data_IF_844338095896
#
_entry.id   IF_844338095896
#
_cell.length_a   1.000
_cell.length_b   1.000
_cell.length_c   1.000
_cell.angle_alpha   90.00
_cell.angle_beta   90.00
_cell.angle_gamma   90.00
#
_symmetry.space_group_name_H-M   'P 1'
#
loop_
_entity.id
_entity.type
_entity.pdbx_description
1 polymer ?
#
# COMPACT_ATOMS: atom_id res chain seq x y z
N UNK A 1 25.61 15.91 -28.33
CA UNK A 1 24.30 16.89 -28.99
C UNK A 1 23.82 15.76 -29.92
N UNK A 2 22.44 15.24 -29.55
CA UNK A 2 22.14 14.14 -30.45
C UNK A 2 20.52 13.51 -29.78
N UNK A 3 20.06 14.63 -29.60
CA UNK A 3 18.36 13.61 -29.13
C UNK A 3 17.08 14.53 -29.57
N UNK A 4 17.76 15.93 -30.08
CA UNK A 4 16.71 16.96 -30.60
C UNK A 4 16.75 16.64 -31.90
N UNK A 5 17.44 16.28 -32.96
CA UNK A 5 17.22 15.98 -34.11
C UNK A 5 16.28 14.84 -34.84
N UNK A 6 16.34 13.80 -34.21
CA UNK A 6 15.25 12.98 -34.63
C UNK A 6 13.96 13.08 -34.26
N UNK A 7 13.21 13.71 -33.31
CA UNK A 7 12.07 14.22 -33.01
C UNK A 7 11.53 15.19 -34.43
N UNK A 8 12.27 16.06 -34.96
CA UNK A 8 12.21 16.76 -35.70
C UNK A 8 11.39 16.31 -37.33
N UNK A 9 12.22 14.98 -37.64
CA UNK A 9 12.50 14.46 -38.82
C UNK A 9 11.08 13.47 -38.58
N UNK A 10 10.00 13.07 -37.46
CA UNK A 10 8.93 12.45 -37.73
C UNK A 10 7.67 13.40 -37.50
N UNK A 11 8.03 15.14 -37.71
CA UNK A 11 6.87 15.92 -37.62
C UNK A 11 6.62 16.14 -39.12
N UNK A 12 8.06 15.90 -40.10
CA UNK A 12 7.60 16.26 -41.34
C UNK A 12 7.09 15.77 -42.69
N UNK A 13 7.32 14.33 -42.31
CA UNK A 13 7.02 13.46 -42.69
C UNK A 13 5.70 13.52 -43.25
N UNK A 14 4.53 13.47 -42.15
CA UNK A 14 3.34 13.67 -42.42
C UNK A 14 2.41 14.48 -43.59
N UNK A 15 3.20 15.72 -44.02
CA UNK A 15 2.89 17.05 -44.98
C UNK A 15 3.10 16.53 -46.60
N UNK A 16 3.36 15.58 -46.83
CA UNK A 16 3.55 15.21 -47.93
C UNK A 16 2.50 14.07 -49.07
N UNK A 17 1.87 13.91 -48.32
CA UNK A 17 0.50 13.39 -49.54
C UNK A 17 -0.30 13.97 -49.85
N UNK A 18 -0.80 15.48 -50.02
CA UNK A 18 -2.18 16.09 -50.53
C UNK A 18 -2.58 16.04 -52.11
N UNK A 19 -2.99 15.03 -52.63
CA UNK A 19 -3.47 15.25 -53.93
C UNK A 19 -4.79 14.69 -53.44
N UNK A 20 -5.94 15.71 -54.39
CA UNK A 20 -7.48 15.32 -54.35
C UNK A 20 -8.28 15.19 -53.77
N UNK A 21 -8.74 15.85 -52.92
CA UNK A 21 -10.59 15.89 -52.56
C UNK A 21 -11.25 16.78 -52.79
N UNK A 22 -12.68 17.12 -53.57
CA UNK A 22 -13.58 17.97 -53.66
C UNK A 22 -14.22 18.80 -52.96
N UNK A 23 -14.46 20.30 -53.14
CA UNK A 23 -14.93 21.27 -52.33
C UNK A 23 -16.31 21.04 -51.64
N UNK A 24 -16.24 19.73 -50.71
CA UNK A 24 -17.82 19.44 -50.24
C UNK A 24 -17.26 18.83 -49.03
N UNK A 25 -16.00 18.46 -48.26
CA UNK A 25 -15.45 17.59 -47.39
C UNK A 25 -15.01 18.53 -46.39
N UNK A 26 -14.94 20.32 -46.59
CA UNK A 26 -14.28 21.09 -45.28
C UNK A 26 -15.36 21.50 -44.79
N UNK A 27 -16.42 20.79 -44.33
CA UNK A 27 -17.25 21.16 -43.10
C UNK A 27 -17.35 20.05 -41.99
N UNK A 28 -16.65 19.26 -42.20
CA UNK A 28 -16.18 17.74 -41.06
C UNK A 28 -15.36 17.83 -40.66
N UNK A 29 -14.36 18.62 -40.66
CA UNK A 29 -12.97 18.12 -40.18
C UNK A 29 -12.83 19.19 -38.75
N UNK A 30 -13.39 20.20 -38.60
CA UNK A 30 -13.83 21.19 -37.58
C UNK A 30 -14.16 20.60 -35.90
N UNK A 31 -14.34 19.41 -35.79
CA UNK A 31 -14.59 19.55 -34.45
C UNK A 31 -13.88 18.36 -33.86
N UNK A 32 -13.35 18.35 -32.75
CA UNK A 32 -12.69 17.95 -31.64
C UNK A 32 -11.01 18.02 -31.69
N UNK A 33 -10.31 19.52 -31.44
CA UNK A 33 -9.32 19.02 -31.11
C UNK A 33 -9.68 20.50 -29.92
N UNK A 34 -10.37 20.66 -28.83
CA UNK A 34 -10.27 21.17 -27.62
C UNK A 34 -9.17 21.04 -27.01
N UNK A 35 -8.14 21.45 -26.54
CA UNK A 35 -7.36 21.08 -26.11
C UNK A 35 -7.87 21.30 -24.51
N UNK A 36 -8.31 19.92 -23.75
CA UNK A 36 -8.39 20.30 -22.45
C UNK A 36 -7.92 21.26 -21.67
N UNK A 37 -8.37 22.84 -21.48
CA UNK A 37 -7.30 23.82 -20.49
C UNK A 37 -7.19 23.15 -19.52
N UNK A 38 -5.54 23.19 -19.10
CA UNK A 38 -5.16 22.79 -17.97
C UNK A 38 -5.44 23.94 -17.67
N UNK A 39 -6.55 24.03 -16.49
CA UNK A 39 -6.32 25.30 -15.06
C UNK A 39 -5.72 25.39 -14.77
N UNK A 40 -4.20 25.65 -15.13
CA UNK A 40 -3.18 25.86 -14.66
C UNK A 40 -3.24 27.56 -13.94
N UNK A 41 -3.25 27.74 -12.62
CA UNK A 41 -3.08 29.12 -12.33
C UNK A 41 -1.31 29.03 -12.13
N UNK A 42 -0.83 30.11 -12.69
CA UNK A 42 0.52 29.88 -13.09
C UNK A 42 1.65 29.41 -12.14
N UNK A 43 1.37 30.10 -10.82
CA UNK A 43 1.91 29.74 -9.45
C UNK A 43 2.15 28.38 -8.77
N UNK A 44 0.40 27.42 -9.19
CA UNK A 44 0.09 26.32 -8.40
C UNK A 44 -0.04 24.50 -9.62
N UNK A 45 0.83 23.95 -9.37
CA UNK A 45 0.48 22.66 -10.39
C UNK A 45 1.09 21.42 -9.25
N UNK A 46 -0.31 20.47 -9.43
CA UNK A 46 -0.23 18.85 -9.41
C UNK A 46 -0.34 18.53 -10.42
N UNK A 47 0.66 17.23 -10.20
CA UNK A 47 1.11 16.31 -11.25
C UNK A 47 2.18 14.83 -11.07
N UNK A 48 1.23 13.92 -10.77
CA UNK A 48 1.66 12.60 -10.46
C UNK A 48 1.80 12.82 -8.98
N UNK A 49 1.30 13.20 -8.65
CA UNK A 49 1.11 13.29 -6.87
C UNK A 49 2.08 13.71 -6.78
N UNK A 50 2.84 15.41 -7.25
CA UNK A 50 3.71 16.23 -6.69
C UNK A 50 3.34 17.57 -6.93
N UNK A 51 3.26 18.44 -5.98
CA UNK A 51 2.48 19.58 -5.69
C UNK A 51 4.06 20.52 -5.88
N UNK A 52 3.87 21.38 -6.71
CA UNK A 52 5.20 22.15 -7.13
C UNK A 52 4.47 24.07 -7.12
N UNK A 53 4.94 24.87 -6.81
CA UNK A 53 4.51 26.10 -6.21
C UNK A 53 5.49 26.92 -6.63
N UNK A 54 5.24 27.83 -7.40
CA UNK A 54 6.61 28.69 -8.14
C UNK A 54 7.15 29.97 -6.89
N UNK A 55 6.07 30.70 -6.29
CA UNK A 55 6.30 31.51 -5.59
C UNK A 55 5.29 31.79 -4.33
N UNK A 56 5.76 31.61 -3.03
CA UNK A 56 6.99 31.41 -2.43
C UNK A 56 7.60 29.58 -3.02
N UNK A 57 8.77 29.68 -3.63
CA UNK A 57 8.70 28.08 -4.06
C UNK A 57 8.53 26.97 -3.17
N UNK A 58 7.90 25.97 -3.74
CA UNK A 58 7.71 25.12 -3.01
C UNK A 58 7.45 24.03 -3.89
N UNK A 59 8.35 22.43 -3.39
CA UNK A 59 8.22 21.42 -4.29
C UNK A 59 8.25 19.75 -3.30
N UNK A 60 6.95 19.15 -3.24
CA UNK A 60 7.05 18.02 -2.83
C UNK A 60 5.78 16.83 -3.01
N UNK A 61 5.72 16.03 -2.07
CA UNK A 61 4.79 15.11 -2.55
C UNK A 61 3.23 15.80 -2.31
N UNK A 62 2.01 15.67 -3.13
CA UNK A 62 0.99 15.86 -2.80
C UNK A 62 -0.10 15.04 -2.19
N UNK A 63 -0.66 15.27 -1.39
CA UNK A 63 -1.89 14.35 -0.50
C UNK A 63 -3.51 14.79 -0.74
N UNK A 64 -4.15 14.33 -1.62
CA UNK A 64 -5.71 15.45 -1.66
C UNK A 64 -6.05 14.77 -0.72
N UNK A 65 -7.88 15.88 -0.34
CA UNK A 65 -8.92 15.22 0.38
C UNK A 65 -9.79 14.67 -0.42
N UNK A 66 -10.59 14.10 0.28
CA UNK A 66 -12.04 13.30 -1.02
C UNK A 66 -12.21 13.86 -1.63
N UNK A 67 -13.53 15.07 -0.81
CA UNK A 67 -13.49 15.99 -1.72
C UNK A 67 -12.70 16.81 -3.04
N UNK A 68 -11.78 16.31 -3.01
CA UNK A 68 -10.16 17.69 -3.63
C UNK A 68 -10.29 18.95 -3.81
N UNK A 69 -10.67 19.22 -2.34
CA UNK A 69 -10.57 20.80 -2.52
C UNK A 69 -9.59 21.11 -1.58
N UNK A 70 -8.47 20.44 -0.66
CA UNK A 70 -7.94 20.45 0.26
C UNK A 70 -6.70 19.68 -0.65
N UNK A 71 -5.21 20.18 -0.48
CA UNK A 71 -3.56 19.96 -0.82
C UNK A 71 -2.94 19.70 -0.13
N UNK A 72 -2.19 18.99 0.77
CA UNK A 72 -1.21 19.25 1.70
C UNK A 72 0.00 18.75 0.20
N UNK A 73 1.21 19.61 0.54
CA UNK A 73 2.34 19.40 0.28
C UNK A 73 3.07 18.98 1.31
N UNK A 74 4.31 17.87 1.39
CA UNK A 74 5.09 17.65 2.00
C UNK A 74 6.68 17.56 1.78
N UNK A 75 7.43 18.09 2.31
CA UNK A 75 8.80 18.20 1.29
C UNK A 75 9.84 18.02 2.93
N UNK A 76 10.40 16.48 3.03
CA UNK A 76 11.28 16.41 3.49
C UNK A 76 12.60 17.25 3.29
N UNK A 77 12.54 17.96 2.20
CA UNK A 77 13.86 18.76 1.86
C UNK A 77 13.87 20.21 2.85
N UNK A 78 15.32 20.31 3.57
CA UNK A 78 15.43 21.41 4.93
C UNK A 78 15.55 22.95 4.13
N UNK A 79 15.49 22.89 2.54
CA UNK A 79 15.96 24.47 1.98
C UNK A 79 17.25 24.67 1.53
N UNK A 80 18.30 23.80 1.94
CA UNK A 80 19.96 23.96 1.90
C UNK A 80 20.55 22.71 1.31
N UNK A 81 19.81 22.20 0.70
CA UNK A 81 20.53 20.97 -0.35
C UNK A 81 20.24 19.67 0.20
N UNK A 82 19.76 19.41 1.46
CA UNK A 82 19.62 18.14 2.49
C UNK A 82 18.36 17.64 2.26
N UNK A 83 18.02 16.13 1.64
CA UNK A 83 16.64 15.30 2.31
C UNK A 83 17.04 14.08 2.89
N UNK A 84 16.22 13.65 3.66
CA UNK A 84 16.52 12.38 4.36
C UNK A 84 17.23 12.36 5.63
N UNK A 85 17.78 11.21 5.35
CA UNK A 85 18.53 10.95 7.18
C UNK A 85 19.40 12.44 7.77
N UNK A 86 19.27 12.67 8.46
CA UNK A 86 19.76 14.01 9.54
C UNK A 86 19.94 14.61 10.94
N UNK A 87 20.35 15.25 11.03
CA UNK A 87 20.55 15.82 12.51
C UNK A 87 19.67 16.87 12.72
N UNK A 88 19.37 17.52 12.52
CA UNK A 88 18.78 18.78 12.03
C UNK A 88 18.50 19.85 10.64
N UNK A 89 17.56 20.30 10.66
CA UNK A 89 16.83 21.34 9.44
C UNK A 89 15.33 20.67 9.06
N UNK A 90 14.48 21.97 9.41
CA UNK A 90 13.18 21.56 9.04
C UNK A 90 12.68 21.04 7.71
N UNK A 91 12.06 20.00 7.82
CA UNK A 91 11.22 20.07 6.06
C UNK A 91 10.21 21.30 6.31
N UNK A 92 9.13 21.23 5.09
CA UNK A 92 8.57 22.31 4.48
C UNK A 92 6.84 21.55 4.51
N UNK A 93 6.00 21.94 5.20
CA UNK A 93 4.68 21.55 4.87
C UNK A 93 4.03 22.66 4.11
N UNK A 94 2.79 22.63 2.95
CA UNK A 94 1.95 23.70 2.52
C UNK A 94 0.91 22.83 2.53
N UNK A 95 -0.34 23.78 3.04
CA UNK A 95 -1.43 23.63 2.70
C UNK A 95 -2.19 24.56 1.90
N UNK A 96 -2.96 23.90 0.76
CA UNK A 96 -3.44 24.23 -0.58
C UNK A 96 -4.50 24.36 -0.66
N UNK A 97 -5.78 25.71 -0.67
CA UNK A 97 -7.20 25.60 -0.85
C UNK A 97 -7.47 25.65 -2.84
N UNK A 98 -7.44 24.09 -3.18
CA UNK A 98 -7.44 23.62 -4.38
C UNK A 98 -8.18 24.30 -5.56
N UNK A 99 -9.63 24.73 -5.08
CA UNK A 99 -10.24 25.61 -5.88
C UNK A 99 -10.25 26.92 -6.22
N UNK A 100 -9.59 27.33 -4.91
CA UNK A 100 -9.15 28.94 -5.86
C UNK A 100 -7.71 28.95 -5.50
N UNK A 101 -6.77 27.81 -5.93
CA UNK A 101 -5.64 28.20 -6.06
C UNK A 101 -4.78 28.91 -4.67
N UNK A 102 -5.27 29.13 -3.84
CA UNK A 102 -4.48 29.69 -2.49
C UNK A 102 -3.47 28.97 -1.60
N UNK A 103 -2.88 29.37 -1.74
CA UNK A 103 -1.77 28.79 -0.36
C UNK A 103 -2.40 29.59 1.10
N UNK A 104 -2.73 28.50 2.45
CA UNK A 104 -3.32 29.17 3.31
C UNK A 104 -1.94 29.14 4.28
N UNK A 105 -1.10 28.26 4.41
CA UNK A 105 0.08 28.27 5.10
C UNK A 105 1.31 27.77 4.58
N UNK A 106 2.04 28.22 5.22
CA UNK A 106 3.90 27.19 4.81
C UNK A 106 4.23 27.38 6.33
N UNK A 107 4.57 26.03 6.56
CA UNK A 107 5.49 25.24 7.90
C UNK A 107 6.11 25.16 8.32
N UNK A 108 7.43 25.10 8.83
CA UNK A 108 9.01 24.59 8.68
C UNK A 108 9.23 24.84 9.95
N UNK A 109 8.31 23.83 10.89
CA UNK A 109 8.64 23.53 12.53
C UNK A 109 8.89 22.16 12.19
N UNK A 110 8.29 21.22 11.16
CA UNK A 110 8.35 19.26 11.18
C UNK A 110 9.50 18.81 10.70
N UNK A 111 10.61 18.51 11.54
CA UNK A 111 11.66 18.04 11.26
C UNK A 111 11.65 17.61 9.77
N UNK A 112 11.00 16.48 9.60
CA UNK A 112 11.09 15.70 8.57
C UNK A 112 9.44 15.16 7.63
N UNK A 113 9.02 15.71 7.27
CA UNK A 113 7.57 15.42 7.02
C UNK A 113 7.73 14.28 5.53
N UNK A 114 7.14 13.34 6.14
CA UNK A 114 7.79 12.76 5.37
C UNK A 114 6.11 11.82 4.61
N UNK A 115 5.25 11.87 5.07
CA UNK A 115 3.61 11.51 4.91
C UNK A 115 2.45 12.21 5.56
N UNK A 116 1.56 12.53 4.83
CA UNK A 116 0.52 13.38 5.40
C UNK A 116 -1.22 12.87 4.67
N UNK A 117 -1.63 13.00 4.93
CA UNK A 117 -3.56 13.07 4.56
C UNK A 117 -4.59 14.03 5.82
N UNK A 118 -5.12 14.36 4.03
CA UNK A 118 -6.22 15.48 4.38
C UNK A 118 -7.50 15.23 4.43
N UNK A 119 -8.53 16.00 5.46
CA UNK A 119 -10.25 15.65 5.93
C UNK A 119 -10.40 16.99 4.48
N UNK A 120 -11.66 16.47 4.46
CA UNK A 120 -12.44 17.22 3.50
C UNK A 120 -13.11 18.86 4.12
N UNK A 121 -12.46 19.24 5.29
CA UNK A 121 -12.82 20.34 6.47
C UNK A 121 -11.26 21.07 6.21
N UNK A 122 -10.35 20.86 5.30
CA UNK A 122 -8.81 21.24 5.26
C UNK A 122 -8.00 21.32 6.53
N UNK A 123 -8.22 20.05 7.55
CA UNK A 123 -7.55 19.53 8.80
C UNK A 123 -6.72 18.52 8.20
N UNK A 124 -5.60 18.59 8.99
CA UNK A 124 -4.70 17.10 8.11
C UNK A 124 -3.62 17.09 9.36
N UNK A 125 -3.03 15.60 9.10
CA UNK A 125 -2.24 15.00 9.67
C UNK A 125 -0.97 14.88 8.90
N UNK A 126 0.38 15.05 9.28
CA UNK A 126 1.39 14.79 9.12
C UNK A 126 2.32 13.75 9.86
N UNK A 127 2.66 13.26 9.28
CA UNK A 127 4.15 11.82 10.06
C UNK A 127 5.06 12.38 9.90
N UNK A 128 6.14 13.15 10.46
CA UNK A 128 7.17 13.36 11.10
C UNK A 128 8.36 12.14 11.27
N UNK A 129 9.30 12.10 10.52
CA UNK A 129 10.50 10.98 10.69
C UNK A 129 11.06 10.99 11.52
N UNK A 130 11.47 12.72 12.13
CA UNK A 130 12.23 13.04 13.58
C UNK A 130 13.62 13.00 13.09
N UNK A 131 14.75 13.38 13.82
CA UNK A 131 16.00 13.42 13.35
C UNK A 131 16.49 11.93 13.64
N UNK A 132 17.70 11.68 13.40
CA UNK A 132 18.77 10.67 14.18
C UNK A 132 18.36 9.64 13.44
N UNK A 133 18.89 8.56 13.99
CA UNK A 133 18.34 7.01 13.25
C UNK A 133 17.41 6.14 14.62
N UNK A 134 16.86 6.89 15.43
CA UNK A 134 16.19 6.12 16.55
C UNK A 134 14.84 5.65 16.19
N UNK A 135 14.39 4.19 15.99
CA UNK A 135 12.96 4.17 15.40
C UNK A 135 12.22 4.75 16.07
N UNK A 136 11.47 5.61 15.34
CA UNK A 136 10.49 7.00 16.15
C UNK A 136 10.12 7.51 15.01
N UNK A 137 8.67 8.14 15.36
CA UNK A 137 8.28 9.19 14.45
C UNK A 137 7.03 9.60 15.21
N UNK A 138 6.47 11.33 15.06
CA UNK A 138 5.38 11.40 15.21
C UNK A 138 4.20 11.27 14.11
N UNK A 139 3.03 11.34 15.09
CA UNK A 139 1.32 11.76 14.38
C UNK A 139 1.21 13.58 14.63
N UNK A 140 1.65 13.88 14.06
CA UNK A 140 1.22 15.40 14.44
C UNK A 140 -0.51 16.02 13.39
N UNK A 141 -1.52 16.59 14.27
CA UNK A 141 -2.52 16.80 13.48
C UNK A 141 -2.20 17.99 13.38
N UNK A 142 -2.93 19.19 12.58
CA UNK A 142 -2.68 20.36 12.02
C UNK A 142 -4.02 20.95 11.59
N UNK A 143 -4.60 21.82 11.97
CA UNK A 143 -6.25 22.35 11.65
C UNK A 143 -5.92 23.48 10.37
N UNK A 144 -6.76 23.61 9.39
CA UNK A 144 -6.54 24.69 8.83
C UNK A 144 -6.16 25.63 8.53
N UNK A 145 -5.93 26.33 9.73
CA UNK A 145 -5.52 27.84 10.14
C UNK A 145 -3.80 27.53 10.31
N UNK A 146 -3.71 26.47 10.63
CA UNK A 146 -2.18 26.01 10.69
C UNK A 146 -1.04 25.85 11.70
N UNK A 147 -2.65 25.83 12.67
CA UNK A 147 -2.22 25.41 14.24
C UNK A 147 -2.34 23.94 14.79
N UNK A 148 -0.85 23.27 15.41
CA UNK A 148 -1.21 22.45 16.15
C UNK A 148 -2.18 21.72 17.37
N UNK A 149 -3.17 20.64 16.90
CA UNK A 149 -4.03 20.57 17.65
C UNK A 149 -4.08 19.18 18.52
N UNK A 150 -2.95 18.87 17.66
CA UNK A 150 -2.52 16.95 18.43
C UNK A 150 -1.09 16.88 18.25
N UNK A 151 -0.27 15.56 18.97
CA UNK A 151 0.72 15.07 18.55
C UNK A 151 0.97 14.18 19.65
N UNK A 152 1.32 13.13 18.85
CA UNK A 152 1.62 11.59 19.40
C UNK A 152 3.16 10.81 18.79
N UNK A 153 3.57 11.27 19.80
CA UNK A 153 5.08 10.54 19.32
C UNK A 153 4.63 8.88 19.49
N UNK A 154 6.09 8.29 18.90
CA UNK A 154 6.18 6.91 18.65
C UNK A 154 7.17 6.43 18.80
N UNK A 155 7.37 5.00 19.44
CA UNK A 155 9.04 4.45 19.60
C UNK A 155 9.20 3.22 18.54
N UNK A 156 8.39 3.82 17.50
CA UNK A 156 8.37 2.86 16.04
C UNK A 156 8.20 3.98 14.70
N UNK A 157 8.95 3.33 14.00
CA UNK A 157 8.49 4.17 12.60
C UNK A 157 7.28 4.26 12.19
N UNK A 158 6.48 5.17 12.05
CA UNK A 158 5.25 5.03 11.25
C UNK A 158 5.29 4.62 9.65
N UNK A 159 4.51 3.48 10.01
CA UNK A 159 4.04 2.50 7.98
C UNK A 159 3.52 3.60 6.69
N UNK A 160 2.38 3.70 7.41
CA UNK A 160 1.28 4.44 6.91
C UNK A 160 0.16 4.89 8.12
N UNK A 161 -0.45 5.90 7.16
CA UNK A 161 -1.77 7.08 8.22
C UNK A 161 -2.41 6.90 7.48
N UNK A 162 -4.14 7.58 7.88
CA UNK A 162 -5.00 8.20 7.26
C UNK A 162 -6.24 8.73 8.33
N UNK A 163 -6.58 10.22 7.56
CA UNK A 163 -7.25 10.37 8.59
C UNK A 163 -9.08 10.45 7.51
N UNK A 164 -9.58 10.52 8.46
CA UNK A 164 -11.37 10.42 8.30
C UNK A 164 -11.80 12.00 7.31
N UNK A 165 -12.95 11.70 6.66
CA UNK A 165 -13.15 13.00 5.54
C UNK A 165 -13.78 14.20 6.53
N UNK A 166 -14.43 14.15 7.87
CA UNK A 166 -14.66 14.97 8.82
C UNK A 166 -13.88 15.36 9.67
N UNK A 167 -12.20 15.26 9.60
CA UNK A 167 -11.11 15.26 10.04
C UNK A 167 -11.06 14.89 11.89
N UNK A 168 -11.81 14.36 12.40
CA UNK A 168 -11.77 13.87 13.81
C UNK A 168 -11.44 12.37 13.82
N UNK A 169 -10.97 11.77 13.19
CA UNK A 169 -10.42 10.53 13.07
C UNK A 169 -9.09 10.22 12.28
N UNK A 170 -7.92 9.90 13.06
CA UNK A 170 -6.81 9.37 12.69
C UNK A 170 -6.57 7.92 12.69
N UNK A 171 -5.91 7.57 11.86
CA UNK A 171 -5.12 6.09 11.30
C UNK A 171 -4.15 5.76 11.82
N UNK A 172 -3.45 5.25 12.38
CA UNK A 172 -1.59 5.27 12.24
C UNK A 172 -1.35 3.70 12.40
N UNK A 173 -0.53 3.45 11.31
CA UNK A 173 -0.02 2.18 11.48
C UNK A 173 1.56 2.09 11.06
N UNK A 174 2.34 1.63 12.61
CA UNK A 174 3.57 1.81 12.62
C UNK A 174 4.34 0.02 12.10
N UNK A 175 5.61 0.27 12.10
CA UNK A 175 6.21 -0.62 11.50
C UNK A 175 6.78 -1.57 12.67
N UNK A 176 7.42 -2.69 12.27
CA UNK A 176 8.02 -3.66 13.43
C UNK A 176 9.18 -3.05 14.24
N UNK A 177 9.10 -2.71 15.45
CA UNK A 177 9.41 -2.33 16.00
C UNK A 177 9.57 -3.07 18.04
N UNK A 178 11.01 -3.34 18.67
CA UNK A 178 10.95 -3.40 19.84
C UNK A 178 9.86 -2.52 20.40
N UNK A 179 9.03 -3.08 21.82
CA UNK A 179 8.60 -2.17 22.78
C UNK A 179 6.67 -2.27 22.13
N UNK A 180 5.77 -1.39 22.67
CA UNK A 180 4.62 -0.94 22.72
C UNK A 180 4.15 -0.62 21.60
N UNK A 181 5.18 -0.03 20.84
CA UNK A 181 4.41 0.86 19.65
C UNK A 181 4.91 0.17 18.31
N UNK A 182 5.44 -1.34 18.40
CA UNK A 182 5.91 -1.41 17.20
C UNK A 182 4.45 -2.59 17.04
N UNK A 183 4.66 -2.79 15.27
CA UNK A 183 3.41 -3.28 14.82
C UNK A 183 2.67 -2.94 15.33
N UNK A 184 1.78 -2.09 15.54
CA UNK A 184 0.27 -1.79 15.75
C UNK A 184 -0.20 -0.87 14.39
N UNK A 185 -1.28 -0.99 14.83
CA UNK A 185 -2.76 -0.09 14.44
C UNK A 185 -3.26 0.36 14.99
N UNK A 186 -3.43 1.97 15.37
CA UNK A 186 -4.42 2.88 16.45
C UNK A 186 -5.17 4.07 15.56
N UNK A 187 -6.28 3.80 16.05
CA UNK A 187 -7.10 4.75 15.68
C UNK A 187 -7.26 5.90 16.79
N UNK A 188 -7.24 7.14 16.63
CA UNK A 188 -7.19 8.43 17.72
C UNK A 188 -8.69 9.38 17.25
N UNK A 189 -9.18 9.30 18.15
CA UNK A 189 -10.00 10.82 18.21
C UNK A 189 -9.45 11.91 18.25
N UNK A 190 -9.11 12.28 17.00
CA UNK A 190 -8.33 13.92 17.47
C UNK A 190 -9.40 14.93 17.77
N UNK A 191 -10.40 14.94 18.00
CA UNK A 191 -11.39 16.14 18.80
C UNK A 191 -11.29 15.88 20.20
N UNK A 192 -11.25 14.65 20.96
CA UNK A 192 -10.79 14.39 22.17
C UNK A 192 -9.82 13.97 22.62
N UNK A 193 -9.08 13.96 21.72
CA UNK A 193 -7.75 13.39 21.58
C UNK A 193 -7.05 12.04 22.31
N UNK A 194 -8.21 11.28 21.82
CA UNK A 194 -7.83 9.86 22.61
C UNK A 194 -7.90 8.28 21.91
N UNK A 195 -7.17 8.05 22.34
CA UNK A 195 -7.23 6.81 21.58
C UNK A 195 -8.22 5.68 21.38
N UNK A 196 -8.34 5.32 20.46
CA UNK A 196 -10.03 4.78 20.68
C UNK A 196 -9.82 3.22 20.55
N UNK A 197 -8.52 3.09 20.38
CA UNK A 197 -7.88 1.05 20.36
C UNK A 197 -6.56 1.72 19.54
N UNK A 198 -6.27 0.45 19.95
CA UNK A 198 -4.59 0.57 19.35
C UNK A 198 -4.47 -1.26 19.83
N UNK A 199 -4.05 -2.07 18.34
CA UNK A 199 -4.08 -3.21 18.62
C UNK A 199 -2.52 -3.79 17.45
N UNK A 200 -2.36 -5.47 17.39
CA UNK A 200 -1.74 -5.64 16.35
C UNK A 200 -2.55 -6.10 15.70
N UNK A 201 -2.27 -5.78 14.29
CA UNK A 201 -2.98 -6.02 12.80
C UNK A 201 -2.96 -7.08 12.56
N UNK A 202 -4.52 -7.42 12.44
CA UNK A 202 -4.90 -8.73 11.87
C UNK A 202 -5.04 -9.43 10.14
N UNK A 203 -4.83 -7.71 9.36
CA UNK A 203 -4.65 -8.02 8.01
C UNK A 203 -3.40 -7.54 7.82
N UNK A 204 -2.33 -7.63 8.35
CA UNK A 204 -1.06 -6.91 8.23
C UNK A 204 -0.96 -5.47 8.10
N UNK A 205 -0.05 -5.09 7.40
CA UNK A 205 0.47 -3.86 6.88
C UNK A 205 -0.25 -2.76 5.93
N UNK A 206 -1.88 -2.10 6.33
CA UNK A 206 -2.28 -1.51 5.20
C UNK A 206 -1.69 -0.21 4.27
N UNK A 207 -2.15 -0.59 2.96
CA UNK A 207 -2.02 0.73 2.08
C UNK A 207 -3.22 1.56 2.01
N UNK A 208 -4.23 1.59 2.83
CA UNK A 208 -5.30 2.36 2.92
C UNK A 208 -6.01 2.22 3.52
N UNK A 209 -6.85 3.66 4.62
CA UNK A 209 -7.96 3.49 5.67
C UNK A 209 -9.24 4.51 5.29
N UNK A 210 -10.13 3.86 5.20
CA UNK A 210 -11.83 4.29 4.86
C UNK A 210 -12.12 4.24 6.09
N UNK A 211 -13.13 5.32 6.91
CA UNK A 211 -13.40 5.63 8.10
C UNK A 211 -15.21 5.18 7.65
N UNK A 212 -15.69 4.24 8.85
CA UNK A 212 -17.59 4.46 7.89
C UNK A 212 -17.86 4.87 9.05
N UNK A 213 -18.72 5.71 9.33
CA UNK A 213 -19.15 6.76 10.50
C UNK A 213 -20.57 7.11 10.06
N UNK A 214 -21.36 6.89 11.37
CA UNK A 214 -22.28 6.95 11.58
C UNK A 214 -23.29 8.48 11.39
N UNK A 215 -24.53 8.65 11.63
CA UNK A 215 -24.95 10.14 10.86
C UNK A 215 -24.50 11.14 11.84
N UNK A 216 -24.01 11.23 13.14
CA UNK A 216 -23.70 12.14 13.98
C UNK A 216 -21.81 11.92 13.80
N UNK A 217 -21.22 11.46 12.90
CA UNK A 217 -20.15 11.36 12.75
C UNK A 217 -19.31 10.66 14.20
N UNK A 218 -19.97 9.43 14.72
CA UNK A 218 -19.45 8.42 15.49
C UNK A 218 -18.84 7.80 14.49
N UNK A 219 -17.21 7.01 14.87
CA UNK A 219 -16.85 5.73 14.11
C UNK A 219 -17.79 4.67 14.09
N UNK A 220 -17.84 3.72 13.23
CA UNK A 220 -19.00 2.73 12.80
C UNK A 220 -17.97 1.69 12.76
N UNK A 221 -17.17 1.75 11.72
CA UNK A 221 -16.06 0.61 11.23
C UNK A 221 -14.81 1.85 10.97
N UNK A 222 -13.71 0.63 10.84
CA UNK A 222 -12.48 1.17 10.25
C UNK A 222 -12.00 -0.22 8.73
N UNK A 223 -12.27 0.38 7.80
CA UNK A 223 -11.77 -0.36 6.24
C UNK A 223 -10.55 -0.25 6.01
N UNK A 224 -9.25 -1.21 6.00
CA UNK A 224 -7.95 -1.12 6.03
C UNK A 224 -8.15 -1.76 4.01
N UNK A 225 -7.41 -1.56 3.38
CA UNK A 225 -6.77 -2.09 1.99
C UNK A 225 -5.71 -2.71 2.23
N UNK A 226 -5.23 -4.13 1.82
CA UNK A 226 -4.31 -4.53 1.66
C UNK A 226 -3.77 -4.70 0.47
N UNK A 227 -2.55 -4.00 -0.28
CA UNK A 227 -2.47 -4.69 -1.65
C UNK A 227 -2.49 -5.60 -2.30
N UNK A 228 -3.08 -5.79 -3.47
CA UNK A 228 -2.93 -7.21 -4.13
C UNK A 228 -3.84 -8.26 -3.43
N UNK A 229 -4.50 -7.92 -1.98
CA UNK A 229 -5.37 -9.02 -1.07
C UNK A 229 -6.71 -8.60 -1.02
N UNK A 230 -7.13 -7.46 -1.34
CA UNK A 230 -8.58 -6.63 -0.56
C UNK A 230 -8.82 -6.18 0.13
N UNK A 231 -10.15 -5.63 0.73
CA UNK A 231 -10.48 -4.65 1.44
C UNK A 231 -11.20 -5.49 2.89
N UNK A 232 -10.70 -5.35 4.54
CA UNK A 232 -10.97 -5.99 5.45
C UNK A 232 -11.45 -5.45 6.54
N UNK A 233 -12.46 -5.45 7.54
CA UNK A 233 -13.13 -4.66 8.44
C UNK A 233 -12.52 -4.75 9.85
N UNK A 234 -12.56 -3.70 10.41
CA UNK A 234 -12.10 -3.61 12.36
C UNK A 234 -13.78 -3.04 12.51
N UNK A 235 -14.38 -3.40 13.69
CA UNK A 235 -15.28 -2.59 14.57
C UNK A 235 -14.50 -1.58 15.12
N UNK A 236 -15.81 -0.82 15.58
CA UNK A 236 -15.20 0.91 16.02
C UNK A 236 -14.27 1.00 17.18
N UNK A 237 -14.32 -0.36 17.87
CA UNK A 237 -13.26 -0.82 18.98
C UNK A 237 -11.91 -1.43 18.64
N UNK A 238 -12.04 -2.09 17.24
CA UNK A 238 -10.42 -2.44 16.86
C UNK A 238 -10.88 -4.15 16.57
N UNK A 239 -12.04 -4.84 16.59
CA UNK A 239 -11.92 -5.90 16.72
C UNK A 239 -12.15 -6.34 15.07
N UNK A 240 -11.57 -7.04 14.59
CA UNK A 240 -11.45 -7.93 13.04
C UNK A 240 -12.84 -8.46 12.82
N UNK A 241 -13.36 -7.96 11.57
CA UNK A 241 -14.73 -8.64 11.37
C UNK A 241 -14.45 -9.51 10.24
N UNK A 242 -13.46 -9.40 9.42
CA UNK A 242 -13.45 -10.35 7.53
C UNK A 242 -12.40 -11.32 7.85
N UNK A 243 -12.20 -11.72 9.03
CA UNK A 243 -10.81 -12.67 9.72
C UNK A 243 -11.13 -13.68 7.85
N UNK A 244 -11.91 -14.56 8.11
CA UNK A 244 -12.25 -15.93 7.21
C UNK A 244 -11.72 -15.73 6.00
N UNK A 245 -12.46 -13.82 5.47
CA UNK A 245 -12.66 -13.80 3.91
C UNK A 245 -10.91 -13.31 3.88
N UNK A 246 -10.22 -12.86 4.83
CA UNK A 246 -8.80 -12.49 4.58
C UNK A 246 -7.87 -14.24 4.15
N UNK A 247 -8.49 -14.40 5.55
CA UNK A 247 -7.44 -16.07 5.38
C UNK A 247 -7.72 -16.66 3.81
N UNK A 248 -9.20 -16.96 2.99
CA UNK A 248 -8.77 -17.20 1.81
C UNK A 248 -8.65 -16.27 0.52
N UNK A 249 -8.43 -15.29 0.95
CA UNK A 249 -8.28 -14.03 0.19
C UNK A 249 -6.58 -14.38 0.10
N UNK A 250 -5.99 -14.31 1.31
CA UNK A 250 -3.92 -14.72 1.30
C UNK A 250 -4.14 -15.93 0.59
N UNK A 251 -4.94 -17.17 0.17
CA UNK A 251 -4.67 -18.20 -0.38
C UNK A 251 -4.20 -17.99 -2.00
N UNK A 252 -5.21 -17.03 -2.26
CA UNK A 252 -5.80 -16.89 -3.96
C UNK A 252 -5.03 -15.61 -4.67
N UNK A 253 -4.61 -14.67 -4.17
CA UNK A 253 -4.28 -13.16 -4.03
C UNK A 253 -3.25 -12.94 -3.06
N UNK A 254 -2.86 -12.26 -3.42
CA UNK A 254 -1.19 -11.12 -3.30
C UNK A 254 0.24 -12.01 -3.94
N UNK A 255 1.11 -11.83 -3.26
CA UNK A 255 2.26 -12.94 -3.87
C UNK A 255 2.92 -14.75 -3.57
N UNK A 256 3.42 -14.74 -4.45
CA UNK A 256 3.60 -16.64 -3.96
C UNK A 256 4.05 -16.57 -2.97
N UNK A 257 4.66 -15.50 -1.85
CA UNK A 257 5.33 -16.01 -0.85
C UNK A 257 4.03 -15.97 0.40
N UNK A 258 3.03 -15.18 0.14
CA UNK A 258 1.87 -15.07 0.79
C UNK A 258 1.12 -16.62 0.69
N UNK A 259 0.91 -16.96 -0.57
CA UNK A 259 -0.24 -18.20 -0.61
C UNK A 259 0.69 -19.15 0.05
N UNK A 260 2.11 -19.19 -0.18
CA UNK A 260 2.28 -20.52 0.99
C UNK A 260 2.65 -20.64 2.51
N UNK A 261 3.14 -19.42 2.48
CA UNK A 261 2.52 -19.43 4.26
C UNK A 261 1.13 -19.28 4.41
N UNK A 262 0.00 -18.99 4.25
CA UNK A 262 -1.22 -19.48 4.16
C UNK A 262 -1.69 -20.42 3.68
N UNK A 263 -1.46 -21.37 2.91
CA UNK A 263 -1.55 -22.72 2.50
C UNK A 263 -0.79 -23.83 3.58
N UNK A 264 0.22 -23.30 3.81
CA UNK A 264 0.86 -23.87 5.23
C UNK A 264 -0.02 -23.72 6.68
N UNK A 265 -0.28 -22.31 6.89
CA UNK A 265 -0.96 -22.12 7.94
C UNK A 265 -2.17 -22.76 7.95
N UNK A 266 -3.10 -23.04 7.04
CA UNK A 266 -4.63 -23.67 6.65
C UNK A 266 -3.91 -25.39 7.06
N UNK A 267 -3.15 -25.96 6.40
CA UNK A 267 -2.97 -27.48 6.66
C UNK A 267 -2.56 -27.67 7.99
N UNK A 268 -1.56 -27.06 8.88
CA UNK A 268 -1.28 -26.99 10.02
C UNK A 268 -2.86 -26.83 11.37
N UNK A 269 -3.08 -26.09 11.25
CA UNK A 269 -4.33 -25.38 11.93
C UNK A 269 -5.54 -26.85 11.61
N UNK A 270 -5.99 -27.08 10.33
CA UNK A 270 -7.29 -27.65 9.82
C UNK A 270 -7.27 -28.23 9.06
N UNK A 271 -6.24 -29.60 9.23
CA UNK A 271 -5.95 -30.48 7.97
C UNK A 271 -7.41 -31.12 7.97
N UNK A 272 -7.79 -31.02 6.52
CA UNK A 272 -8.84 -31.69 6.04
C UNK A 272 -9.10 -32.10 4.67
N UNK A 273 -8.97 -32.64 4.25
CA UNK A 273 -9.55 -33.13 2.40
C UNK A 273 -9.77 -32.03 1.79
N UNK A 274 -10.96 -30.90 1.98
CA UNK A 274 -11.67 -30.25 1.73
C UNK A 274 -10.09 -28.69 1.53
N UNK A 275 -9.31 -28.87 2.62
CA UNK A 275 -8.40 -27.69 3.63
C UNK A 275 -7.10 -27.96 2.25
N UNK A 276 -6.90 -29.69 2.06
CA UNK A 276 -6.02 -29.93 1.14
C UNK A 276 -6.03 -29.35 0.00
N UNK A 277 -7.50 -29.76 -0.93
CA UNK A 277 -7.61 -29.09 -2.07
C UNK A 277 -7.20 -27.56 -2.21
N UNK A 278 -7.79 -26.35 -1.29
CA UNK A 278 -7.67 -25.60 -1.69
C UNK A 278 -6.43 -25.09 -1.50
N UNK A 279 -5.27 -25.94 -0.05
CA UNK A 279 -4.40 -25.59 0.03
C UNK A 279 -3.33 -25.54 -1.56
N UNK A 280 -3.44 -27.20 -1.94
CA UNK A 280 -3.17 -27.77 -3.20
C UNK A 280 -3.49 -26.80 -4.27
N UNK A 281 -4.28 -25.96 -4.47
CA UNK A 281 -4.88 -25.08 -5.48
C UNK A 281 -3.71 -23.77 -5.70
N UNK A 282 -3.83 -23.59 -4.44
CA UNK A 282 -3.08 -22.39 -3.50
C UNK A 282 -1.42 -22.02 -3.67
N UNK A 283 -0.96 -24.07 -3.68
CA UNK A 283 0.96 -23.52 -4.19
C UNK A 283 0.93 -23.83 -5.59
N UNK A 284 -0.30 -24.09 -6.41
CA UNK A 284 -0.34 -24.43 -7.71
C UNK A 284 -0.10 -22.79 -8.37
N UNK A 285 -0.57 -22.12 -7.71
CA UNK A 285 -0.58 -20.57 -8.53
C UNK A 285 0.73 -20.17 -7.64
N UNK A 286 0.82 -20.53 -6.61
CA UNK A 286 2.76 -19.74 -5.95
C UNK A 286 3.62 -20.22 -6.95
N UNK A 287 3.67 -21.52 -7.37
CA UNK A 287 4.69 -22.57 -8.40
C UNK A 287 4.21 -21.82 -9.72
N UNK A 288 3.64 -21.05 -10.34
CA UNK A 288 3.29 -20.88 -11.36
C UNK A 288 3.88 -19.23 -11.70
N UNK A 289 3.78 -18.60 -10.01
CA UNK A 289 3.87 -16.92 -10.05
C UNK A 289 5.61 -17.20 -9.53
N UNK A 290 6.22 -17.85 -9.67
CA UNK A 290 7.49 -17.69 -9.29
C UNK A 290 7.95 -18.66 -7.78
N UNK A 291 7.44 -19.06 -7.06
CA UNK A 291 7.88 -19.99 -6.10
C UNK A 291 8.86 -20.61 -6.37
N UNK A 292 8.63 -21.80 -7.59
CA UNK A 292 9.72 -22.57 -7.90
C UNK A 292 11.20 -22.23 -8.61
N UNK A 293 11.44 -20.79 -8.67
CA UNK A 293 12.83 -19.93 -9.18
C UNK A 293 13.46 -19.53 -7.99
N UNK A 294 12.93 -19.75 -7.16
CA UNK A 294 13.50 -19.63 -5.53
C UNK A 294 13.50 -20.70 -5.09
N UNK A 295 14.94 -21.19 -4.33
CA UNK A 295 15.33 -22.30 -3.97
C UNK A 295 14.40 -23.05 -2.25
N UNK A 296 14.24 -21.61 -1.05
CA UNK A 296 13.79 -22.04 -0.13
C UNK A 296 12.31 -21.81 -0.30
N UNK A 297 11.64 -20.94 -1.05
CA UNK A 297 10.59 -20.88 -1.62
C UNK A 297 9.70 -22.39 -1.88
N UNK A 298 10.47 -22.80 -3.17
CA UNK A 298 10.64 -23.95 -3.97
C UNK A 298 10.10 -24.84 -3.18
N UNK A 299 11.76 -25.50 -2.20
CA UNK A 299 11.19 -26.46 -1.01
C UNK A 299 10.19 -26.14 0.02
N UNK A 300 9.88 -25.22 0.32
CA UNK A 300 8.44 -24.97 0.73
C UNK A 300 7.12 -25.60 0.40
N UNK A 301 6.66 -24.73 -0.62
CA UNK A 301 5.83 -25.33 -1.87
C UNK A 301 5.94 -26.61 -1.88
N UNK A 302 6.77 -27.41 -2.91
CA UNK A 302 6.65 -28.64 -2.67
C UNK A 302 6.65 -29.07 -1.68
N UNK A 303 7.01 -29.03 -0.30
CA UNK A 303 6.30 -29.78 1.09
C UNK A 303 5.14 -29.59 1.00
N UNK A 304 4.33 -28.32 0.90
CA UNK A 304 3.53 -28.28 1.37
C UNK A 304 2.53 -29.18 0.32
N UNK A 305 2.67 -29.03 -0.72
CA UNK A 305 1.75 -30.15 -2.04
C UNK A 305 2.30 -31.32 -1.81
N UNK A 306 3.03 -31.70 -0.86
CA UNK A 306 3.43 -33.02 -0.79
C UNK A 306 2.24 -33.44 0.40
N UNK A 307 2.23 -32.63 1.62
CA UNK A 307 1.01 -32.71 2.57
C UNK A 307 -0.44 -32.97 2.23
N UNK A 308 -0.76 -32.08 0.89
CA UNK A 308 -1.98 -31.48 0.65
C UNK A 308 -1.99 -33.25 -0.10
N UNK A 309 -1.23 -33.29 -1.06
CA UNK A 309 -1.57 -34.81 -1.67
C UNK A 309 -2.04 -36.20 -0.23
N UNK A 310 -0.67 -36.03 0.67
CA UNK A 310 -0.74 -36.91 1.45
C UNK A 310 -2.37 -37.16 2.11
N UNK A 311 -2.59 -35.81 2.19
CA UNK A 311 -4.36 -35.84 3.07
C UNK A 311 -5.72 -36.45 2.17
N UNK A 312 -5.04 -35.92 0.79
CA UNK A 312 -6.25 -36.89 -0.08
C UNK A 312 -5.59 -38.20 -0.63
N UNK A 313 -5.35 -38.52 -0.20
CA UNK A 313 -5.06 -40.02 -0.46
C UNK A 313 -4.10 -40.28 -1.85
N UNK A 314 -3.62 -39.39 -2.16
CA UNK A 314 -3.27 -39.20 -3.96
C UNK A 314 -1.69 -39.59 -3.24
N UNK A 315 -0.86 -40.83 -2.67
CA UNK A 315 0.12 -40.97 -2.56
C UNK A 315 1.30 -40.70 -3.50
N UNK A 316 1.31 -41.22 -4.48
CA UNK A 316 2.12 -40.95 -6.16
C UNK A 316 2.35 -39.92 -5.75
N UNK A 317 1.58 -38.31 -6.31
CA UNK A 317 1.87 -37.37 -6.29
C UNK A 317 2.27 -36.87 -5.00
N UNK A 318 2.32 -37.23 -3.96
CA UNK A 318 2.63 -37.06 -2.41
C UNK A 318 4.25 -37.19 -2.43
N UNK A 319 4.60 -38.62 -2.80
CA UNK A 319 5.74 -38.52 -3.03
C UNK A 319 6.44 -37.74 -3.98
N UNK A 320 6.22 -37.72 -4.91
CA UNK A 320 6.53 -36.58 -5.87
C UNK A 320 7.20 -35.66 -5.73
N UNK A 321 5.96 -34.45 -5.22
CA UNK A 321 5.96 -33.17 -4.34
C UNK A 321 7.58 -33.57 -3.50
N UNK A 322 7.20 -34.16 -2.33
CA UNK A 322 8.13 -34.37 -1.16
C UNK A 322 9.47 -34.84 -1.50
N UNK A 323 9.38 -35.25 -2.81
CA UNK A 323 11.15 -35.66 -3.52
C UNK A 323 11.47 -34.45 -3.92
N UNK A 324 10.67 -33.46 -5.09
CA UNK A 324 10.84 -32.25 -5.20
C UNK A 324 11.66 -31.65 -4.51
N UNK A 325 10.88 -31.73 -3.15
CA UNK A 325 11.11 -30.80 -1.90
C UNK A 325 12.60 -30.83 -1.32
N UNK A 326 12.56 -32.12 -1.21
CA UNK A 326 14.07 -32.56 -0.69
C UNK A 326 15.42 -32.69 -1.68
N UNK A 327 15.20 -32.16 -2.85
CA UNK A 327 16.12 -31.46 -4.29
C UNK A 327 16.36 -30.67 -3.59
N UNK A 328 15.41 -29.66 -3.87
CA UNK A 328 15.90 -28.36 -3.03
C UNK A 328 16.44 -27.38 -2.10
N UNK A 329 15.77 -28.85 -0.74
CA UNK A 329 16.37 -28.16 0.72
C UNK A 329 16.07 -30.03 1.27
N UNK A 330 17.51 -30.78 1.35
CA UNK A 330 17.60 -31.72 2.53
C UNK A 330 17.37 -31.82 3.63
N UNK A 331 17.16 -30.34 4.23
CA UNK A 331 16.71 -30.75 5.57
C UNK A 331 15.16 -29.84 5.81
N UNK A 332 14.83 -30.16 4.61
CA UNK A 332 13.12 -29.41 4.71
C UNK A 332 12.02 -30.51 5.97
N UNK A 333 12.70 -31.65 6.18
CA UNK A 333 11.97 -32.81 7.11
C UNK A 333 10.87 -33.44 6.73
N UNK A 334 11.32 -34.13 5.21
CA UNK A 334 10.10 -35.03 4.93
C UNK A 334 10.21 -36.00 4.76
N UNK A 335 11.80 -36.49 4.90
CA UNK A 335 12.41 -37.56 4.44
C UNK A 335 12.00 -39.00 5.31
N UNK A 336 11.45 -38.68 6.39
CA UNK A 336 10.55 -39.83 7.00
C UNK A 336 9.15 -40.57 6.80
N UNK A 337 8.70 -38.97 5.79
CA UNK A 337 7.38 -39.31 5.04
C UNK A 337 7.34 -39.86 3.69
N UNK A 338 8.70 -40.04 3.01
CA UNK A 338 8.85 -40.17 1.30
C UNK A 338 9.25 -41.44 2.32
N UNK A 339 9.81 -41.95 3.20
CA UNK A 339 10.22 -43.56 2.90
C UNK A 339 8.80 -44.51 3.49
N UNK A 340 7.94 -43.61 4.23
CA UNK A 340 6.86 -44.53 4.66
C UNK A 340 5.92 -44.75 2.93
N UNK A 341 5.83 -43.28 2.38
CA UNK A 341 4.70 -43.69 1.15
C UNK A 341 5.42 -45.00 0.32
N UNK A 342 7.28 -44.57 0.13
CA UNK A 342 7.34 -45.59 -0.32
C UNK A 342 7.13 -47.16 -0.51
N UNK A 343 7.40 -47.52 1.03
CA UNK A 343 6.45 -48.50 1.41
C UNK A 343 5.37 -48.84 1.04
N UNK A 344 4.25 -47.85 1.46
CA UNK A 344 3.05 -47.72 1.68
C UNK A 344 2.88 -48.23 -0.24
N UNK A 345 3.15 -47.48 -1.53
CA UNK A 345 3.36 -47.76 -2.62
C UNK A 345 3.42 -49.89 -3.07
N UNK A 346 5.06 -49.79 -2.66
CA UNK A 346 5.25 -51.19 -2.85
C UNK A 346 4.14 -51.98 -2.50
N UNK A 347 3.60 -52.22 -1.30
CA UNK A 347 2.34 -53.18 -0.58
C UNK A 347 1.36 -52.70 -1.70
N UNK A 348 1.17 -52.18 -2.60
CA UNK A 348 0.00 -51.60 -3.50
C UNK A 348 -0.22 -52.45 -4.43
N UNK A 349 1.26 -51.96 -4.98
CA UNK A 349 1.44 -53.22 -6.12
C UNK A 349 1.46 -54.77 -5.85
#
# INVERSE_FOLDING_TARGET
MGFISQLFNLLTSRITSAKTMTPSSLHELTANITPKLKKQNGNISIENDWLTIDSPYFFGQAYLSANKHWVVGCSDFDGNGRGGHRESGFGTVVLVNKPTFRILHKLRTIARPFNAAVADTGDYIVHDAGFGSALQADLIAIDVEGNEKFRRHYEANIYNIGISHCGKYASVQTAAAPGKDGNILEVINLWSKTTIFSIKPEYGWADSYFFDLDENGGLRSLKVKCKNIGYFRYTAIGIPIDVEAYKDACLYKGNFNLKVEAARALLREHPSEKNAQKALKAIEMALNEGAKDRTDWAAAAFRIKGEANDLLGNFSDALDAYEKALSFNPKIGVQRRVNALRKKLQRLK
#
